data_IF_920886463835
#
_entry.id   IF_920886463835
#
_cell.length_a   1.000
_cell.length_b   1.000
_cell.length_c   1.000
_cell.angle_alpha   90.00
_cell.angle_beta   90.00
_cell.angle_gamma   90.00
#
_symmetry.space_group_name_H-M   'P 1'
#
loop_
_entity.id
_entity.type
_entity.pdbx_description
1 polymer ?
#
# COMPACT_ATOMS: atom_id res chain seq x y z
N UNK A 1 -1.88 25.95 16.49
CA UNK A 1 -2.26 25.89 15.93
C UNK A 1 -2.38 24.83 15.00
N UNK A 2 -2.32 23.52 15.44
CA UNK A 2 -2.09 22.42 14.88
C UNK A 2 -3.05 21.80 13.77
N UNK A 3 -2.70 21.42 12.47
CA UNK A 3 -3.45 21.48 11.51
C UNK A 3 -4.43 19.94 11.56
N UNK A 4 -5.44 20.12 11.82
CA UNK A 4 -6.47 19.14 12.25
C UNK A 4 -6.72 18.11 10.97
N UNK A 5 -5.89 18.18 10.18
CA UNK A 5 -5.72 16.77 9.13
C UNK A 5 -4.54 16.05 9.48
N UNK A 6 -3.96 16.18 10.16
CA UNK A 6 -2.69 15.17 10.57
C UNK A 6 -3.33 14.25 11.49
N UNK A 7 -3.87 14.33 12.44
CA UNK A 7 -4.51 13.26 13.09
C UNK A 7 -5.39 12.18 12.47
N UNK A 8 -5.32 11.53 11.29
CA UNK A 8 -5.82 10.29 10.96
C UNK A 8 -4.48 9.38 10.43
N UNK A 9 -4.13 9.21 12.08
CA UNK A 9 -2.95 8.22 12.17
C UNK A 9 -3.30 6.82 12.33
N UNK A 10 -2.47 6.30 11.31
CA UNK A 10 -2.01 4.99 11.37
C UNK A 10 -3.65 3.94 10.96
N UNK A 11 -3.96 3.78 9.62
CA UNK A 11 -5.31 2.78 8.58
C UNK A 11 -3.90 2.02 8.24
N UNK A 12 -3.84 0.64 8.78
CA UNK A 12 -3.07 -0.44 8.38
C UNK A 12 -3.69 -1.14 6.91
N UNK A 13 -4.61 -0.10 6.58
CA UNK A 13 -5.45 -0.87 5.33
C UNK A 13 -4.56 -0.43 4.05
N UNK A 14 -3.79 -1.47 3.38
CA UNK A 14 -2.98 -1.23 2.28
C UNK A 14 -4.36 -0.94 0.94
N UNK A 15 -3.78 -0.27 -0.05
CA UNK A 15 -4.57 -0.02 -1.43
C UNK A 15 -4.06 -0.32 -2.23
N UNK A 16 -4.69 -0.97 -3.38
CA UNK A 16 -4.08 -1.44 -4.58
C UNK A 16 -3.38 -0.77 -5.20
N UNK A 17 -4.12 1.08 -5.12
CA UNK A 17 -2.67 1.69 -5.75
C UNK A 17 -1.64 1.67 -5.63
N UNK A 18 -0.70 1.40 -3.94
CA UNK A 18 0.30 1.66 -3.36
C UNK A 18 1.39 0.44 -4.10
N UNK A 19 0.33 -0.91 -5.43
CA UNK A 19 1.07 -2.08 -5.53
C UNK A 19 1.50 -1.69 -7.30
N UNK A 20 2.28 -1.44 -7.70
CA UNK A 20 3.09 -1.47 -8.77
C UNK A 20 3.52 -2.98 -9.16
N UNK A 21 2.06 -3.93 -9.83
CA UNK A 21 2.59 -5.34 -9.93
C UNK A 21 3.07 -5.65 -11.27
N UNK A 22 3.16 -4.69 -12.41
CA UNK A 22 4.25 -4.66 -13.52
C UNK A 22 5.66 -4.62 -13.13
N UNK A 23 6.21 -3.70 -12.33
CA UNK A 23 7.73 -3.74 -11.53
C UNK A 23 7.67 -4.98 -10.65
N UNK A 24 6.78 -5.14 -10.00
CA UNK A 24 6.53 -5.99 -8.76
C UNK A 24 7.30 -5.17 -7.49
N UNK A 25 6.80 -4.33 -7.38
CA UNK A 25 7.00 -2.98 -6.53
C UNK A 25 5.87 -2.47 -5.42
N UNK A 26 6.17 -2.78 -4.12
CA UNK A 26 5.48 -2.02 -3.37
C UNK A 26 5.94 -0.93 -2.44
N UNK A 27 4.94 0.23 -2.99
CA UNK A 27 5.28 1.67 -2.27
C UNK A 27 4.70 2.23 -1.31
N UNK A 28 4.86 2.46 -0.08
CA UNK A 28 4.42 2.61 1.54
C UNK A 28 4.71 4.30 0.77
N UNK A 29 3.54 4.97 1.10
CA UNK A 29 4.19 6.73 0.76
C UNK A 29 4.25 7.17 3.00
N UNK A 30 5.76 7.78 2.23
CA UNK A 30 6.23 9.24 3.95
C UNK A 30 5.13 9.23 4.73
N UNK A 31 4.07 9.43 4.31
CA UNK A 31 3.11 10.19 5.61
C UNK A 31 2.20 9.11 6.13
N UNK A 32 2.67 7.56 5.91
CA UNK A 32 2.81 6.35 7.00
C UNK A 32 3.47 6.02 7.33
N UNK A 33 4.51 6.55 7.11
CA UNK A 33 6.06 5.71 7.67
C UNK A 33 6.41 6.51 8.88
N UNK A 34 6.59 5.73 9.48
CA UNK A 34 7.49 6.69 11.00
C UNK A 34 8.36 7.68 10.96
N UNK A 35 9.61 6.94 9.64
CA UNK A 35 10.33 7.22 9.53
C UNK A 35 10.21 8.93 8.22
N UNK A 36 9.01 8.77 7.78
CA UNK A 36 8.62 10.23 7.18
C UNK A 36 9.25 10.39 5.67
N UNK A 37 9.29 8.98 5.42
CA UNK A 37 10.28 8.41 3.86
C UNK A 37 9.25 7.46 3.18
N UNK A 38 9.45 7.45 2.21
CA UNK A 38 8.41 6.57 0.84
C UNK A 38 9.27 5.08 1.15
N UNK A 39 8.84 4.30 1.17
CA UNK A 39 9.55 2.95 1.58
C UNK A 39 9.07 2.03 0.23
N UNK A 40 9.90 1.29 -0.57
CA UNK A 40 9.70 0.35 -1.52
C UNK A 40 10.32 -0.82 -1.31
N UNK A 41 9.07 -1.56 -1.46
CA UNK A 41 9.36 -2.94 -0.91
C UNK A 41 8.93 -3.91 -2.44
N UNK A 42 10.51 -4.56 -3.01
CA UNK A 42 10.47 -5.55 -3.68
C UNK A 42 9.38 -7.00 -3.95
N UNK A 43 8.44 -7.02 -4.57
CA UNK A 43 7.58 -7.81 -4.48
C UNK A 43 8.23 -9.62 -5.06
N UNK A 44 8.12 -10.64 -4.53
CA UNK A 44 8.37 -11.82 -4.99
C UNK A 44 7.55 -12.26 -5.72
N UNK A 45 7.57 -13.43 -6.54
CA UNK A 45 6.87 -13.71 -8.14
C UNK A 45 5.90 -14.66 -7.28
N UNK A 46 6.09 -14.73 -6.21
CA UNK A 46 4.81 -15.58 -5.28
C UNK A 46 3.64 -14.28 -4.97
N UNK A 47 3.66 -13.39 -4.22
CA UNK A 47 2.99 -12.70 -3.70
C UNK A 47 2.64 -12.01 -5.12
N UNK A 48 3.38 -11.57 -6.00
CA UNK A 48 2.83 -11.12 -7.20
C UNK A 48 1.76 -11.53 -8.03
N UNK A 49 1.77 -12.94 -8.43
CA UNK A 49 0.62 -13.92 -8.40
C UNK A 49 -0.41 -13.73 -7.62
N UNK A 50 -0.24 -13.94 -6.20
CA UNK A 50 -1.55 -13.60 -5.02
C UNK A 50 -2.01 -12.52 -5.31
N UNK A 51 -1.73 -11.29 -5.89
CA UNK A 51 -1.89 -9.82 -5.49
C UNK A 51 -2.81 -9.82 -7.16
N UNK A 52 -2.07 -10.72 -8.14
CA UNK A 52 -3.11 -10.85 -9.58
C UNK A 52 -4.26 -11.85 -9.47
N UNK A 53 -4.47 -12.57 -8.55
CA UNK A 53 -5.89 -13.55 -8.25
C UNK A 53 -6.98 -12.44 -7.17
N UNK A 54 -5.83 -11.80 -6.30
CA UNK A 54 -6.84 -11.64 -5.32
C UNK A 54 -7.52 -10.02 -6.31
N UNK A 55 -6.73 -9.50 -7.41
CA UNK A 55 -7.36 -8.34 -8.11
C UNK A 55 -8.47 -9.14 -9.08
N UNK A 56 -8.43 -9.71 -9.20
CA UNK A 56 -9.91 -10.45 -10.08
C UNK A 56 -11.10 -10.57 -9.43
N UNK A 57 -11.54 -10.79 -7.83
CA UNK A 57 -12.61 -11.09 -7.02
C UNK A 57 -12.42 -9.59 -5.96
N UNK A 58 -11.79 -8.65 -6.91
CA UNK A 58 -11.81 -7.26 -5.75
C UNK A 58 -12.89 -6.73 -5.99
N UNK A 59 -13.68 -6.41 -4.49
CA UNK A 59 -15.01 -5.70 -4.63
C UNK A 59 -14.85 -4.48 -3.01
N UNK A 60 -13.59 -3.95 -3.26
CA UNK A 60 -13.42 -2.85 -2.82
C UNK A 60 -12.06 -2.35 -2.96
N UNK A 61 -11.66 -1.29 -3.03
CA UNK A 61 -10.03 -0.34 -3.05
C UNK A 61 -9.16 -0.83 -2.02
N UNK A 62 -9.50 -1.78 -0.73
CA UNK A 62 -8.60 -2.34 0.10
C UNK A 62 -7.89 -3.98 0.00
N UNK A 63 -6.90 -3.89 -0.26
CA UNK A 63 -6.06 -5.15 -0.39
C UNK A 63 -6.51 -6.47 0.47
N UNK A 64 -6.95 -6.10 1.86
CA UNK A 64 -7.19 -6.41 3.28
C UNK A 64 -7.80 -5.51 4.21
#
# INVERSE_FOLDING_TARGET
>A
MGNPELTRLKKLTVIWDEFDVEQGIWTIPAHRMKAGREHRVPLTARAIAILQQLSQTRLSDHVF
#
